data_IF_771667391367
#
_entry.id   IF_771667391367
#
_cell.length_a   1.000
_cell.length_b   1.000
_cell.length_c   1.000
_cell.angle_alpha   90.00
_cell.angle_beta   90.00
_cell.angle_gamma   90.00
#
_symmetry.space_group_name_H-M   'P 1'
#
loop_
_entity.id
_entity.type
_entity.pdbx_description
1 polymer ?
#
# COMPACT_ATOMS: atom_id res chain seq x y z
N UNK A 1 11.90 17.12 -16.77
CA UNK A 1 12.16 15.67 -17.66
C UNK A 1 11.30 14.88 -16.24
N UNK A 2 9.84 15.44 -16.14
CA UNK A 2 9.05 14.48 -15.05
C UNK A 2 8.72 13.29 -16.32
N UNK A 3 9.07 12.17 -15.79
CA UNK A 3 8.37 10.79 -16.61
C UNK A 3 7.13 10.71 -16.49
N UNK A 4 6.19 10.53 -17.62
CA UNK A 4 5.15 9.86 -17.09
C UNK A 4 4.54 8.76 -16.43
N UNK A 5 3.86 8.77 -14.83
CA UNK A 5 3.61 8.29 -14.21
C UNK A 5 2.35 6.51 -14.20
N UNK A 6 2.10 7.38 -15.53
CA UNK A 6 0.51 6.47 -16.12
C UNK A 6 0.75 5.84 -17.43
N UNK A 7 2.03 5.60 -18.22
CA UNK A 7 2.30 5.73 -19.06
C UNK A 7 2.99 4.19 -19.05
N UNK A 8 2.39 3.06 -19.90
CA UNK A 8 2.64 1.91 -20.24
C UNK A 8 4.35 1.45 -20.35
N UNK A 9 5.28 1.80 -19.52
CA UNK A 9 6.59 1.39 -19.70
C UNK A 9 7.27 0.37 -19.25
N UNK A 10 8.51 -0.08 -19.14
CA UNK A 10 9.27 -0.95 -18.18
C UNK A 10 9.77 -0.43 -16.98
N UNK A 11 9.04 -1.06 -15.80
CA UNK A 11 9.48 -0.63 -14.41
C UNK A 11 11.13 0.13 -14.78
N UNK A 12 11.06 1.41 -14.50
CA UNK A 12 12.63 2.03 -14.12
C UNK A 12 12.47 2.42 -12.81
N UNK A 13 13.35 3.39 -12.26
CA UNK A 13 13.42 4.28 -11.35
C UNK A 13 12.80 5.60 -11.55
N UNK A 14 11.77 5.98 -10.81
CA UNK A 14 11.15 6.90 -10.60
C UNK A 14 11.50 8.12 -10.10
N UNK A 15 12.77 8.06 -8.91
CA UNK A 15 13.63 8.71 -8.44
C UNK A 15 14.47 9.57 -9.29
N UNK A 16 14.61 11.17 -9.17
CA UNK A 16 15.13 11.54 -9.96
C UNK A 16 16.98 11.30 -8.84
N UNK A 17 17.19 11.21 -7.87
CA UNK A 17 17.98 10.64 -7.13
C UNK A 17 17.66 10.39 -5.44
N UNK A 18 18.90 9.67 -4.79
CA UNK A 18 18.83 9.73 -3.33
C UNK A 18 17.79 8.44 -3.13
N UNK A 19 17.39 7.38 -3.71
CA UNK A 19 16.44 6.36 -3.61
C UNK A 19 15.81 5.51 -5.27
N UNK A 20 15.59 4.70 -4.87
CA UNK A 20 14.68 3.98 -5.82
C UNK A 20 13.02 3.67 -6.02
N UNK A 21 12.21 3.80 -6.51
CA UNK A 21 10.85 3.71 -7.11
C UNK A 21 10.34 3.10 -8.01
N UNK A 22 9.89 1.62 -8.33
CA UNK A 22 9.92 0.92 -9.01
C UNK A 22 8.11 0.81 -9.53
N UNK A 23 7.51 0.77 -10.10
CA UNK A 23 6.01 0.71 -10.70
C UNK A 23 5.99 -0.52 -11.45
N UNK A 24 5.67 -1.80 -10.68
CA UNK A 24 5.60 -2.68 -11.19
C UNK A 24 4.03 -2.94 -11.41
N UNK A 25 3.31 -2.73 -13.12
CA UNK A 25 1.95 -3.31 -13.56
C UNK A 25 1.49 -4.49 -13.35
N UNK A 26 0.54 -4.84 -13.25
CA UNK A 26 -0.06 -5.91 -13.80
C UNK A 26 0.86 -7.05 -12.31
N UNK A 27 0.65 -6.74 -11.05
CA UNK A 27 1.90 -7.77 -10.26
C UNK A 27 0.42 -9.02 -10.09
N UNK A 28 -0.66 -9.27 -10.75
CA UNK A 28 -1.46 -10.00 -10.17
C UNK A 28 -2.67 -10.17 -11.24
N UNK A 29 -2.81 -10.96 -11.38
CA UNK A 29 -4.24 -11.24 -12.54
C UNK A 29 -5.21 -10.72 -11.91
N UNK A 30 -6.23 -9.47 -12.28
CA UNK A 30 -7.65 -8.99 -12.09
C UNK A 30 -8.26 -9.83 -11.25
N UNK A 31 -8.61 -11.24 -11.80
CA UNK A 31 -9.36 -11.91 -11.09
C UNK A 31 -8.90 -12.42 -9.69
N UNK A 32 -7.91 -12.67 -9.88
CA UNK A 32 -7.07 -13.26 -8.30
C UNK A 32 -7.07 -12.03 -7.73
N UNK A 33 -6.60 -10.62 -7.82
CA UNK A 33 -7.01 -9.48 -7.03
C UNK A 33 -7.97 -9.03 -6.71
N UNK A 34 -9.24 -9.57 -7.20
CA UNK A 34 -10.43 -9.06 -6.49
C UNK A 34 -11.12 -10.07 -5.81
N UNK A 35 -10.45 -11.38 -5.91
CA UNK A 35 -10.75 -12.35 -4.74
C UNK A 35 -9.67 -12.21 -4.10
N UNK A 36 -8.96 -11.50 -3.96
CA UNK A 36 -8.03 -11.31 -2.37
C UNK A 36 -8.42 -10.49 -2.16
N UNK A 37 -9.15 -9.46 -2.66
CA UNK A 37 -9.81 -7.53 -2.01
C UNK A 37 -10.83 -8.54 -1.15
N UNK A 38 -11.37 -8.88 -1.75
CA UNK A 38 -12.97 -9.94 -1.03
C UNK A 38 -12.80 -10.29 0.48
N UNK A 39 -11.54 -11.11 0.52
CA UNK A 39 -11.17 -12.16 1.50
C UNK A 39 -10.50 -10.76 2.57
N UNK A 40 -9.36 -9.97 2.05
CA UNK A 40 -8.96 -9.33 3.00
C UNK A 40 -10.09 -8.22 3.65
N UNK A 41 -11.03 -8.41 2.87
CA UNK A 41 -11.76 -6.56 3.54
C UNK A 41 -13.06 -7.13 4.38
N UNK A 42 -13.41 -8.97 4.23
CA UNK A 42 -14.04 -9.12 4.88
C UNK A 42 -13.59 -10.20 6.16
N UNK A 43 -12.20 -10.54 6.23
CA UNK A 43 -12.19 -11.23 6.92
C UNK A 43 -10.87 -11.23 7.83
N UNK A 44 -10.32 -9.90 8.04
CA UNK A 44 -9.50 -9.41 8.33
C UNK A 44 -10.01 -8.68 9.68
N UNK A 45 -9.26 -9.14 11.09
CA UNK A 45 -9.59 -8.38 12.18
C UNK A 45 -9.32 -6.77 12.33
N UNK A 46 -9.77 -5.64 11.16
CA UNK A 46 -9.53 -4.47 10.79
C UNK A 46 -10.12 -4.16 12.59
N UNK A 47 -8.79 -2.79 12.55
CA UNK A 47 -9.02 -2.17 13.86
C UNK A 47 -8.85 -0.62 13.78
N UNK A 48 -9.60 0.29 14.01
CA UNK A 48 -8.84 1.90 14.47
C UNK A 48 -7.82 2.33 15.36
N UNK A 49 -6.30 1.96 14.97
CA UNK A 49 -5.20 2.63 16.02
C UNK A 49 -5.34 3.92 16.31
N UNK A 50 -4.64 4.09 17.22
CA UNK A 50 -4.67 5.65 18.08
C UNK A 50 -2.96 5.63 17.62
N UNK A 51 -2.47 6.81 17.29
CA UNK A 51 -0.90 7.07 16.99
C UNK A 51 -0.62 8.43 18.43
N UNK A 52 -0.08 8.59 19.01
CA UNK A 52 0.83 9.61 19.10
C UNK A 52 1.26 10.62 18.19
N UNK A 53 0.65 11.46 18.41
CA UNK A 53 1.63 12.73 17.19
C UNK A 53 1.41 14.11 17.85
N UNK A 54 2.96 14.57 17.82
CA UNK A 54 3.43 15.81 18.82
C UNK A 54 2.31 15.70 20.46
N UNK A 55 2.63 14.51 20.96
CA UNK A 55 2.33 14.56 22.31
C UNK A 55 0.89 14.06 22.58
N UNK A 56 -0.08 14.55 21.49
CA UNK A 56 -1.75 14.13 21.72
C UNK A 56 -1.64 12.73 20.97
N UNK A 57 -3.20 11.94 21.73
CA UNK A 57 -3.33 10.79 21.05
C UNK A 57 -4.66 11.02 20.14
N UNK A 58 -4.23 10.56 18.69
CA UNK A 58 -5.17 10.80 17.43
C UNK A 58 -5.52 9.58 16.88
N UNK A 59 -6.78 9.06 16.68
CA UNK A 59 -6.92 7.94 16.05
C UNK A 59 -6.85 8.44 14.69
N UNK A 60 -6.02 7.03 14.15
CA UNK A 60 -5.57 7.06 12.59
C UNK A 60 -6.84 7.21 11.96
N UNK A 61 -6.94 8.02 10.91
CA UNK A 61 -8.09 7.79 9.89
C UNK A 61 -7.88 6.64 8.97
N UNK A 62 -7.65 5.24 9.34
CA UNK A 62 -8.05 4.02 8.34
C UNK A 62 -7.78 3.02 9.47
N UNK A 63 -7.86 1.80 9.18
CA UNK A 63 -7.98 0.75 9.78
C UNK A 63 -6.72 -0.22 9.66
N UNK A 64 -6.27 -1.34 10.54
CA UNK A 64 -4.74 -1.41 10.47
C UNK A 64 -5.27 -3.06 10.91
N UNK A 65 -4.86 -3.64 10.72
CA UNK A 65 -4.13 -5.42 11.43
C UNK A 65 -2.82 -5.71 11.35
N UNK A 66 -2.53 -6.20 12.27
CA UNK A 66 -0.86 -6.82 12.63
C UNK A 66 -1.29 -8.63 12.13
N UNK A 67 -0.14 -9.25 11.61
CA UNK A 67 0.00 -11.11 11.40
C UNK A 67 1.42 -10.93 11.36
N UNK A 68 1.41 -12.21 12.13
CA UNK A 68 3.50 -12.40 12.07
C UNK A 68 3.15 -13.24 13.12
N UNK A 69 4.84 -13.82 13.31
CA UNK A 69 4.83 -14.72 14.37
C UNK A 69 5.64 -13.80 15.45
N UNK A 70 5.07 -14.48 16.69
CA UNK A 70 5.95 -13.09 17.75
C UNK A 70 7.83 -13.76 17.58
#
# INVERSE_FOLDING_TARGET
MTGDLFANEPPRNLLPFDGEVLLLRDIMAADDADKTFARLQSNIVWQQETAKIHGKEIPVPRLTAWYGEV
#
